data_IF_337638136138
#
_entry.id   IF_337638136138
#
_cell.length_a   1.000
_cell.length_b   1.000
_cell.length_c   1.000
_cell.angle_alpha   90.00
_cell.angle_beta   90.00
_cell.angle_gamma   90.00
#
_symmetry.space_group_name_H-M   'P 1'
#
loop_
_entity.id
_entity.type
_entity.pdbx_description
1 polymer ?
#
# COMPACT_ATOMS: atom_id res chain seq x y z
N UNK A 1 0.29 -21.03 5.54
CA UNK A 1 -0.30 -20.76 7.07
C UNK A 1 0.61 -19.53 7.19
N UNK A 2 0.31 -18.16 7.44
CA UNK A 2 0.80 -17.49 8.10
C UNK A 2 1.58 -17.15 8.90
N UNK A 3 2.96 -17.08 8.71
CA UNK A 3 3.98 -16.84 9.78
C UNK A 3 4.08 -16.00 11.49
N UNK A 4 4.17 -16.32 12.52
CA UNK A 4 4.05 -15.23 13.29
C UNK A 4 5.40 -14.13 13.33
N UNK A 5 5.39 -12.76 13.15
CA UNK A 5 6.46 -11.75 13.21
C UNK A 5 7.52 -12.52 13.97
N UNK A 6 6.75 -12.68 15.49
CA UNK A 6 8.11 -13.15 16.35
C UNK A 6 9.25 -14.09 15.65
N UNK A 7 8.67 -15.44 14.97
CA UNK A 7 9.40 -16.12 14.29
C UNK A 7 10.86 -15.85 13.44
N UNK A 8 10.09 -14.93 12.73
CA UNK A 8 10.73 -14.06 11.69
C UNK A 8 11.66 -13.24 12.33
N UNK A 9 11.51 -12.82 13.13
CA UNK A 9 12.57 -11.81 13.79
C UNK A 9 13.42 -12.08 14.29
N UNK A 10 12.98 -13.36 15.15
CA UNK A 10 14.31 -14.21 16.01
C UNK A 10 15.18 -15.20 14.83
N UNK A 11 14.52 -15.40 13.77
CA UNK A 11 15.14 -15.76 12.43
C UNK A 11 16.39 -14.94 11.46
N UNK A 12 15.85 -13.76 11.40
CA UNK A 12 16.60 -12.95 11.11
C UNK A 12 17.70 -12.20 12.20
N UNK A 13 17.28 -12.33 13.13
CA UNK A 13 18.59 -11.84 14.46
C UNK A 13 19.59 -12.85 14.33
N UNK A 14 19.18 -14.17 14.71
CA UNK A 14 19.92 -14.93 14.89
C UNK A 14 20.88 -15.23 12.95
N UNK A 15 20.56 -14.52 12.05
CA UNK A 15 21.20 -14.59 10.92
C UNK A 15 22.18 -13.04 10.80
N UNK A 16 21.88 -12.48 12.10
CA UNK A 16 22.65 -10.88 11.58
C UNK A 16 22.21 -10.19 10.80
N UNK A 17 21.15 -10.42 10.21
CA UNK A 17 20.51 -9.80 9.05
C UNK A 17 19.58 -8.92 9.19
N UNK A 18 19.62 -7.56 10.38
CA UNK A 18 18.54 -7.01 11.08
C UNK A 18 19.72 -5.54 10.97
N UNK A 19 19.02 -4.74 10.74
CA UNK A 19 19.35 -3.23 11.05
C UNK A 19 18.62 -1.83 11.26
N UNK A 20 18.60 -1.80 12.92
CA UNK A 20 18.06 -1.01 13.14
C UNK A 20 18.99 0.37 13.29
N UNK A 21 20.03 0.72 12.55
CA UNK A 21 20.60 1.96 12.84
C UNK A 21 20.91 2.56 11.64
N UNK A 22 20.38 1.57 10.34
CA UNK A 22 20.59 2.17 9.50
C UNK A 22 20.22 3.31 9.06
N UNK A 23 20.85 4.40 8.08
CA UNK A 23 20.68 5.88 7.81
C UNK A 23 19.20 5.43 6.66
N UNK A 24 18.57 4.50 6.43
CA UNK A 24 17.81 4.59 5.20
C UNK A 24 16.59 5.29 5.17
N UNK A 25 16.28 6.18 5.04
CA UNK A 25 14.89 7.40 5.17
C UNK A 25 13.35 6.76 5.19
N UNK A 26 13.61 5.30 5.95
CA UNK A 26 12.03 4.68 5.49
C UNK A 26 11.29 5.77 6.70
N UNK A 27 10.05 5.74 6.09
CA UNK A 27 8.90 6.28 7.34
C UNK A 27 8.88 5.69 8.05
N UNK A 28 9.29 5.94 9.33
CA UNK A 28 9.12 5.34 10.43
C UNK A 28 8.09 6.17 11.02
N UNK A 29 7.09 5.52 11.99
CA UNK A 29 5.68 6.29 12.61
C UNK A 29 7.02 7.27 13.84
N UNK A 30 6.12 8.20 13.91
CA UNK A 30 7.25 8.99 14.69
C UNK A 30 7.06 9.06 16.21
N UNK A 31 7.33 8.80 16.78
CA UNK A 31 7.34 8.84 18.08
C UNK A 31 6.33 9.60 18.64
N UNK A 32 5.46 9.34 19.47
CA UNK A 32 3.93 10.13 19.48
C UNK A 32 2.78 10.65 18.85
N UNK A 33 3.14 9.82 17.85
CA UNK A 33 1.75 9.61 16.80
C UNK A 33 0.88 9.15 17.39
N UNK A 34 -0.57 9.56 17.89
CA UNK A 34 -1.82 8.59 17.62
C UNK A 34 -2.01 7.69 16.48
N UNK A 35 -1.52 6.36 16.90
CA UNK A 35 -1.89 5.48 16.14
C UNK A 35 -2.92 4.41 16.45
N UNK A 36 -3.83 3.89 15.96
CA UNK A 36 -4.70 2.20 16.38
C UNK A 36 -4.85 0.83 15.15
N UNK A 37 -4.83 0.50 15.88
CA UNK A 37 -4.78 -1.15 14.37
C UNK A 37 -6.41 -0.83 13.71
N UNK A 38 -6.14 -0.85 12.50
CA UNK A 38 -6.82 -0.36 10.90
C UNK A 38 -7.49 -1.94 11.21
N UNK A 39 -9.16 -1.92 11.55
CA UNK A 39 -9.76 -3.43 11.41
C UNK A 39 -9.85 -3.02 9.66
N UNK A 40 -9.10 -3.79 9.23
CA UNK A 40 -10.07 -3.82 7.58
C UNK A 40 -11.29 -4.65 7.45
N UNK A 41 -11.58 -5.69 8.23
CA UNK A 41 -12.51 -5.92 8.64
C UNK A 41 -14.05 -5.23 8.48
N UNK A 42 -13.77 -3.91 9.34
CA UNK A 42 -14.62 -2.79 9.44
C UNK A 42 -15.04 -2.45 8.45
N UNK A 43 -14.15 -2.23 7.27
CA UNK A 43 -14.13 -1.92 5.34
C UNK A 43 -15.15 -3.17 4.84
N UNK A 44 -14.86 -3.76 5.21
CA UNK A 44 -15.54 -4.95 4.33
C UNK A 44 -16.87 -4.62 4.08
N UNK A 45 -17.99 -4.48 4.84
CA UNK A 45 -19.20 -4.19 4.91
C UNK A 45 -19.86 -3.18 4.09
N UNK A 46 -20.60 -3.90 2.52
CA UNK A 46 -21.23 -2.84 1.66
C UNK A 46 -21.87 -1.86 2.35
N UNK A 47 -22.63 -2.20 3.47
CA UNK A 47 -23.71 -1.21 4.15
C UNK A 47 -22.64 -0.03 4.70
N UNK A 48 -23.18 0.95 4.93
CA UNK A 48 -22.26 2.31 5.73
C UNK A 48 -22.50 1.48 7.26
N UNK A 49 -21.33 1.95 8.03
CA UNK A 49 -21.29 1.81 9.52
C UNK A 49 -22.96 1.90 10.49
N UNK A 50 -23.21 1.74 11.28
CA UNK A 50 -23.86 2.41 11.96
C UNK A 50 -23.61 3.80 12.70
N UNK A 51 -23.63 4.71 12.23
CA UNK A 51 -23.13 6.19 12.54
C UNK A 51 -24.38 6.97 12.99
N UNK A 52 -24.12 8.09 14.10
CA UNK A 52 -25.04 9.03 14.26
C UNK A 52 -25.17 10.06 12.73
N UNK A 53 -25.70 11.14 13.01
CA UNK A 53 -26.14 11.73 11.87
C UNK A 53 -24.90 12.82 11.77
N UNK A 54 -24.09 13.30 12.74
CA UNK A 54 -23.14 14.49 12.96
C UNK A 54 -22.51 13.77 12.30
N UNK A 55 -21.74 12.59 12.89
CA UNK A 55 -20.70 11.45 11.95
C UNK A 55 -20.95 11.75 10.15
N UNK A 56 -21.82 11.36 10.07
CA UNK A 56 -21.83 11.37 8.51
C UNK A 56 -21.85 12.81 7.69
N UNK A 57 -22.64 13.87 8.49
CA UNK A 57 -22.44 15.15 8.13
C UNK A 57 -21.22 15.55 8.15
N UNK A 58 -20.25 15.23 9.25
CA UNK A 58 -19.15 15.65 8.97
C UNK A 58 -18.10 14.68 7.71
N UNK A 59 -18.09 13.54 7.91
CA UNK A 59 -17.61 12.61 6.70
C UNK A 59 -17.72 12.70 5.27
N UNK A 60 -19.29 13.32 4.90
CA UNK A 60 -19.40 14.24 4.11
C UNK A 60 -18.72 15.38 3.93
N UNK A 61 -19.41 16.40 4.46
CA UNK A 61 -17.96 17.53 4.86
C UNK A 61 -16.57 17.65 4.36
N UNK A 62 -15.85 16.32 4.90
CA UNK A 62 -14.52 16.54 4.98
C UNK A 62 -14.08 15.89 3.18
N UNK A 63 -14.89 14.72 2.86
CA UNK A 63 -14.62 14.17 1.68
C UNK A 63 -14.97 14.98 0.48
N UNK A 64 -15.89 16.23 1.27
CA UNK A 64 -16.31 17.11 -0.31
C UNK A 64 -15.91 17.91 -0.02
N UNK A 65 -14.71 18.78 0.97
CA UNK A 65 -13.69 19.22 0.79
C UNK A 65 -12.47 18.94 -0.12
N UNK A 66 -12.15 17.81 0.35
CA UNK A 66 -10.90 16.89 -0.47
C UNK A 66 -11.64 17.11 -2.00
N UNK A 67 -12.72 16.34 -2.07
CA UNK A 67 -13.35 16.60 -3.67
C UNK A 67 -13.04 17.90 -4.64
N UNK A 68 -12.53 19.00 -4.13
CA UNK A 68 -12.58 20.16 -4.96
C UNK A 68 -11.37 20.27 -5.98
N UNK A 69 -11.76 20.89 -7.16
CA UNK A 69 -10.39 20.53 -8.11
C UNK A 69 -9.84 22.04 -7.54
N UNK A 70 -8.16 21.47 -7.84
CA UNK A 70 -7.14 22.08 -7.66
C UNK A 70 -5.94 21.60 -7.32
N UNK A 71 -5.59 20.31 -6.20
CA UNK A 71 -4.70 19.47 -5.65
C UNK A 71 -4.71 18.46 -6.17
N UNK A 72 -4.88 18.24 -7.31
CA UNK A 72 -4.46 17.06 -8.10
C UNK A 72 -2.82 16.73 -8.05
N UNK A 73 -2.25 17.59 -8.38
CA UNK A 73 -0.41 17.86 -7.63
C UNK A 73 0.05 17.41 -6.75
N UNK A 74 -0.11 17.48 -5.56
CA UNK A 74 -0.21 16.91 -4.26
C UNK A 74 -0.52 15.40 -3.87
N UNK A 75 -0.85 14.99 -5.53
CA UNK A 75 -1.32 13.19 -5.11
C UNK A 75 0.39 12.26 -5.08
N UNK A 76 1.20 13.16 -5.15
CA UNK A 76 2.86 12.11 -5.34
C UNK A 76 3.03 11.88 -3.43
N UNK A 77 2.40 12.92 -2.63
CA UNK A 77 2.57 12.96 -1.34
C UNK A 77 1.46 11.69 -0.73
N UNK A 78 0.51 11.11 -1.48
CA UNK A 78 -0.26 10.68 -1.34
C UNK A 78 0.62 9.26 -0.84
N UNK A 79 1.25 8.51 -1.56
CA UNK A 79 1.65 7.41 -1.59
C UNK A 79 3.10 7.15 -1.35
N UNK A 80 3.85 8.38 -0.79
CA UNK A 80 5.48 8.58 -0.17
C UNK A 80 5.27 9.57 1.00
N UNK A 81 4.31 9.74 1.69
CA UNK A 81 4.14 10.33 2.84
C UNK A 81 2.89 10.25 3.45
N UNK A 82 1.56 9.84 2.89
CA UNK A 82 0.77 9.69 3.98
C UNK A 82 0.22 8.38 4.25
N UNK A 83 0.67 6.99 3.72
CA UNK A 83 0.47 5.97 3.94
C UNK A 83 1.96 5.47 3.59
N UNK A 84 2.29 4.26 4.24
CA UNK A 84 3.73 3.36 4.20
C UNK A 84 3.77 1.91 4.76
N UNK A 85 4.65 1.35 4.27
CA UNK A 85 5.32 0.17 4.90
C UNK A 85 5.99 0.31 5.42
N UNK A 86 6.48 0.01 7.13
CA UNK A 86 7.54 -0.50 7.83
C UNK A 86 7.83 -2.15 7.95
N UNK A 87 9.41 -1.77 7.00
CA UNK A 87 9.89 -3.06 7.08
C UNK A 87 10.40 -3.90 8.56
N UNK A 88 10.21 -5.30 8.16
CA UNK A 88 10.61 -6.30 9.28
C UNK A 88 11.95 -5.91 9.86
N UNK A 89 12.65 -5.45 8.76
CA UNK A 89 14.36 -5.42 8.94
C UNK A 89 14.87 -4.69 9.58
N UNK A 90 13.59 -3.41 9.75
CA UNK A 90 13.90 -2.24 10.39
C UNK A 90 13.44 -2.00 11.58
N UNK A 91 12.42 -1.88 11.70
CA UNK A 91 10.70 -1.65 12.50
C UNK A 91 10.42 -2.73 13.33
N UNK A 92 11.55 -3.93 13.55
CA UNK A 92 10.88 -5.13 14.46
C UNK A 92 9.59 -5.28 14.82
N UNK A 93 9.26 -5.17 16.12
CA UNK A 93 7.46 -5.34 16.17
C UNK A 93 6.63 -4.50 16.18
N UNK A 94 7.14 -2.74 15.32
CA UNK A 94 6.43 -1.64 15.01
C UNK A 94 6.72 -2.29 13.38
N UNK A 95 6.76 -3.24 12.72
CA UNK A 95 6.59 -3.77 11.40
C UNK A 95 5.12 -3.41 11.20
N UNK A 96 4.73 -2.85 9.68
CA UNK A 96 3.53 -2.98 9.28
C UNK A 96 3.34 -2.27 8.60
N UNK A 97 1.61 -1.83 7.83
CA UNK A 97 1.52 -0.91 7.43
C UNK A 97 0.79 0.04 8.01
N UNK A 98 1.12 1.51 7.73
CA UNK A 98 0.40 2.85 8.21
C UNK A 98 -0.10 3.62 7.29
N UNK A 99 -1.46 3.90 7.18
CA UNK A 99 -1.89 5.01 6.76
C UNK A 99 -2.54 6.50 7.31
N UNK A 100 -2.41 7.22 6.98
CA UNK A 100 -2.94 8.47 7.73
C UNK A 100 -4.11 8.71 7.23
N UNK A 101 -5.16 9.06 8.17
CA UNK A 101 -6.63 9.46 7.85
C UNK A 101 -6.46 10.66 6.97
N UNK A 102 -6.04 11.65 7.18
CA UNK A 102 -6.21 12.42 6.18
C UNK A 102 -5.29 11.80 4.61
N UNK A 103 -4.83 10.94 4.36
CA UNK A 103 -4.77 10.09 3.47
C UNK A 103 -5.89 9.70 2.77
N UNK A 104 -6.95 8.80 3.58
CA UNK A 104 -7.78 7.87 3.04
C UNK A 104 -8.87 9.49 2.56
N UNK A 105 -8.85 10.41 3.56
CA UNK A 105 -9.99 11.12 3.47
C UNK A 105 -10.18 12.09 1.85
N UNK A 106 -8.47 12.50 1.58
CA UNK A 106 -7.88 13.10 0.33
C UNK A 106 -8.12 12.31 -0.57
N UNK A 107 -7.63 10.94 -1.08
CA UNK A 107 -8.22 9.75 -1.69
C UNK A 107 -9.36 9.89 -1.96
N UNK A 108 -10.56 9.49 -1.00
CA UNK A 108 -12.08 9.24 -1.08
C UNK A 108 -12.75 10.55 -1.84
N UNK A 109 -11.79 11.95 -0.98
CA UNK A 109 -12.28 13.09 -2.34
C UNK A 109 -12.06 13.25 -3.39
N UNK A 110 -11.11 12.90 -3.99
CA UNK A 110 -10.63 12.18 -5.54
C UNK A 110 -11.20 11.59 -6.08
N UNK A 111 -12.24 10.54 -5.41
CA UNK A 111 -12.95 9.05 -6.13
C UNK A 111 -14.35 10.06 -6.19
N UNK A 112 -14.47 10.65 -5.15
CA UNK A 112 -15.84 11.20 -4.68
C UNK A 112 -16.08 12.84 -6.22
N UNK A 113 -15.06 13.05 -6.49
CA UNK A 113 -15.07 14.08 -7.74
C UNK A 113 -15.53 13.83 -8.82
N UNK A 114 -15.28 12.22 -8.99
CA UNK A 114 -15.61 11.54 -10.26
C UNK A 114 -16.59 10.85 -10.56
N UNK A 115 -17.50 11.21 -9.46
CA UNK A 115 -19.20 10.24 -9.26
C UNK A 115 -20.33 11.14 -10.28
N UNK A 116 -20.68 10.83 -11.18
CA UNK A 116 -21.68 11.18 -11.58
C UNK A 116 -22.68 12.16 -10.42
N UNK A 117 -22.46 13.75 -10.68
CA UNK A 117 -24.69 14.14 -10.31
C UNK A 117 -24.16 15.65 -9.45
N UNK A 118 -22.86 15.78 -9.06
CA UNK A 118 -22.25 16.83 -8.32
C UNK A 118 -22.88 17.08 -6.66
N UNK A 119 -21.98 17.27 -6.30
CA UNK A 119 -22.34 17.97 -4.71
C UNK A 119 -23.35 17.67 -3.68
N UNK A 120 -24.06 16.46 -3.56
CA UNK A 120 -24.46 15.96 -3.10
C UNK A 120 -24.37 14.54 -2.80
N UNK A 121 -23.03 14.25 -1.36
CA UNK A 121 -22.59 12.75 -1.58
C UNK A 121 -23.72 12.10 -0.40
N UNK A 122 -24.67 11.18 -1.21
CA UNK A 122 -25.22 10.09 0.04
C UNK A 122 -24.24 9.53 0.90
N UNK A 123 -24.41 9.21 2.44
CA UNK A 123 -23.79 8.11 3.18
C UNK A 123 -23.29 6.88 2.55
N UNK A 124 -23.71 6.56 1.49
CA UNK A 124 -23.59 5.14 0.75
C UNK A 124 -22.36 5.53 -0.36
N UNK A 125 -22.02 6.38 -0.85
CA UNK A 125 -21.72 7.13 -2.15
C UNK A 125 -20.19 7.14 -1.09
N UNK A 126 -20.28 7.88 -0.08
CA UNK A 126 -19.01 8.61 0.81
C UNK A 126 -18.33 6.87 1.45
N UNK A 127 -19.31 6.28 2.01
CA UNK A 127 -18.43 4.77 2.38
C UNK A 127 -18.17 4.38 1.63
N UNK A 128 -18.37 3.78 0.62
CA UNK A 128 -17.94 3.39 -1.25
C UNK A 128 -16.32 4.02 -1.17
N UNK A 129 -16.56 5.66 -1.41
CA UNK A 129 -15.46 5.99 -1.84
C UNK A 129 -13.97 5.43 -0.31
N UNK A 130 -14.14 5.86 0.72
CA UNK A 130 -13.35 5.65 1.99
C UNK A 130 -12.98 4.07 2.06
N UNK A 131 -13.88 3.14 1.72
CA UNK A 131 -13.62 1.92 1.40
C UNK A 131 -12.26 1.53 0.63
N UNK A 132 -12.98 2.30 -0.52
CA UNK A 132 -11.88 2.57 -2.10
C UNK A 132 -10.18 2.89 -1.88
N UNK A 133 -10.86 3.73 -1.25
CA UNK A 133 -9.31 4.26 -0.52
C UNK A 133 -8.79 4.05 0.54
N UNK A 134 -8.78 3.16 1.39
CA UNK A 134 -8.32 2.20 2.20
C UNK A 134 -7.66 1.13 1.66
N UNK A 135 -8.48 1.07 0.68
CA UNK A 135 -8.35 -0.76 -0.45
C UNK A 135 -7.38 -0.19 -1.11
N UNK A 136 -7.01 1.08 -1.59
CA UNK A 136 -6.28 1.93 -2.52
C UNK A 136 -4.79 1.39 -2.29
N UNK A 137 -4.61 2.08 -1.00
CA UNK A 137 -3.72 2.78 0.26
C UNK A 137 -3.06 0.95 0.35
N UNK A 138 -3.58 0.27 1.07
CA UNK A 138 -3.57 -1.22 1.62
C UNK A 138 -3.05 -1.86 0.59
N UNK A 139 -3.49 -1.64 -0.62
CA UNK A 139 -2.97 -2.65 -1.68
C UNK A 139 -1.45 -2.13 -1.98
N UNK A 140 -1.03 -0.95 -2.34
CA UNK A 140 0.16 -0.02 -2.46
C UNK A 140 1.21 -0.91 -1.23
N UNK A 141 1.06 -0.24 0.02
CA UNK A 141 2.15 -0.67 1.05
C UNK A 141 2.22 -2.42 1.12
N UNK A 142 1.10 -2.90 0.89
CA UNK A 142 0.89 -4.86 0.83
C UNK A 142 1.85 -5.25 0.36
N UNK A 143 2.00 -4.34 -1.31
CA UNK A 143 3.27 -4.90 -2.17
C UNK A 143 4.75 -5.23 -1.75
N UNK A 144 5.11 -3.78 -0.70
CA UNK A 144 6.22 -3.92 -0.08
C UNK A 144 6.42 -4.82 1.11
N UNK A 145 5.33 -5.42 1.42
CA UNK A 145 5.57 -6.78 2.39
C UNK A 145 5.89 -7.49 1.60
N UNK A 146 5.23 -8.29 0.35
CA UNK A 146 4.94 -8.94 -0.67
C UNK A 146 7.12 -9.10 -0.92
N UNK A 147 7.36 -8.26 -1.25
CA UNK A 147 8.61 -7.91 -1.70
C UNK A 147 10.27 -8.14 -0.77
N UNK A 148 9.44 -7.61 0.84
CA UNK A 148 10.26 -8.15 2.12
C UNK A 148 10.17 -9.54 2.21
N UNK A 149 8.80 -10.17 1.97
CA UNK A 149 8.56 -11.42 2.33
C UNK A 149 9.48 -12.55 1.05
N UNK A 150 9.73 -11.78 -0.07
CA UNK A 150 10.28 -12.50 -0.82
C UNK A 150 11.69 -12.68 -0.39
N UNK A 151 12.60 -11.63 0.03
CA UNK A 151 13.64 -11.02 -0.15
C UNK A 151 14.01 -11.84 1.40
N UNK A 152 13.75 -11.75 2.80
CA UNK A 152 13.52 -12.89 3.73
C UNK A 152 13.49 -14.40 3.18
N UNK A 153 12.97 -15.30 2.39
CA UNK A 153 13.04 -16.46 1.97
C UNK A 153 14.20 -16.67 1.19
N UNK A 154 14.89 -15.75 0.38
CA UNK A 154 15.99 -15.87 0.18
C UNK A 154 17.24 -16.03 0.68
N UNK A 155 17.03 -14.55 1.62
CA UNK A 155 17.86 -14.77 2.60
C UNK A 155 18.36 -15.46 3.69
N UNK A 156 17.13 -16.63 3.97
CA UNK A 156 16.81 -17.39 4.70
C UNK A 156 17.21 -19.08 4.08
N UNK A 157 17.45 -18.88 2.92
CA UNK A 157 17.84 -20.01 1.82
C UNK A 157 19.40 -19.92 2.07
N UNK A 158 20.02 -18.63 1.61
CA UNK A 158 20.86 -18.31 0.87
C UNK A 158 22.00 -18.29 1.93
N UNK A 159 21.70 -17.26 3.49
CA UNK A 159 22.44 -16.75 4.81
C UNK A 159 23.50 -15.35 4.39
N UNK A 160 22.81 -15.04 2.88
CA UNK A 160 23.61 -13.75 2.41
C UNK A 160 22.30 -12.47 2.87
N UNK A 161 22.37 -11.20 3.08
CA UNK A 161 21.82 -10.07 3.26
C UNK A 161 21.14 -9.94 1.63
N UNK A 162 20.24 -9.58 1.23
CA UNK A 162 19.08 -9.55 -0.05
C UNK A 162 18.50 -8.01 0.24
N UNK A 163 17.60 -8.09 1.11
CA UNK A 163 16.39 -6.65 1.22
C UNK A 163 16.82 -5.32 1.74
N UNK A 164 18.04 -5.25 2.26
CA UNK A 164 18.42 -3.92 2.71
C UNK A 164 19.53 -3.57 1.98
N UNK A 165 20.68 -3.93 1.27
CA UNK A 165 21.33 -4.23 0.14
C UNK A 165 21.04 -3.91 -1.08
N UNK A 166 19.86 -4.56 -1.71
CA UNK A 166 18.48 -4.27 -2.49
C UNK A 166 17.76 -2.77 -2.20
N UNK A 167 17.53 -2.67 -1.25
CA UNK A 167 16.78 -1.26 -1.09
C UNK A 167 17.74 0.04 -1.17
N UNK A 168 19.14 0.05 -0.99
CA UNK A 168 20.11 1.15 -0.69
C UNK A 168 20.65 1.01 -2.26
N UNK A 169 21.09 0.14 -2.99
CA UNK A 169 21.17 -0.01 -4.28
C UNK A 169 20.44 0.55 -5.47
N UNK A 170 18.74 0.15 -5.46
CA UNK A 170 17.77 0.46 -6.38
C UNK A 170 17.03 1.72 -5.83
N UNK A 171 16.80 2.16 -4.29
CA UNK A 171 16.46 3.10 -3.98
C UNK A 171 17.49 4.35 -4.28
N UNK A 172 18.90 3.83 -3.84
CA UNK A 172 19.71 5.03 -4.27
C UNK A 172 20.17 5.04 -5.57
N UNK A 173 19.80 4.70 -6.53
CA UNK A 173 20.53 4.93 -7.47
C UNK A 173 19.56 5.92 -8.69
N UNK A 174 20.30 6.94 -8.73
CA UNK A 174 20.31 8.52 -9.23
C UNK A 174 19.84 7.99 -11.13
N UNK A 175 20.69 6.92 -12.00
CA UNK A 175 20.50 6.73 -12.65
C UNK A 175 19.37 5.90 -14.00
N UNK A 176 18.50 5.47 -13.11
CA UNK A 176 17.38 5.37 -14.06
C UNK A 176 16.12 6.49 -14.40
N UNK A 177 15.91 6.39 -15.50
CA UNK A 177 14.67 7.54 -15.92
C UNK A 177 13.17 7.35 -15.32
N UNK A 178 13.14 5.64 -15.03
CA UNK A 178 11.57 5.36 -14.36
C UNK A 178 11.75 4.76 -12.81
N UNK A 179 12.39 5.21 -12.08
CA UNK A 179 12.72 5.05 -10.77
C UNK A 179 12.88 3.36 -10.21
N UNK A 180 12.15 3.46 -8.89
CA UNK A 180 12.44 1.48 -8.83
C UNK A 180 10.77 0.96 -9.52
N UNK A 181 11.06 -0.08 -9.90
CA UNK A 181 10.34 -1.14 -10.73
C UNK A 181 9.14 -1.23 -9.44
N UNK A 182 9.76 -2.25 -8.11
CA UNK A 182 8.72 -1.77 -7.43
C UNK A 182 7.45 -0.92 -6.86
N UNK A 183 7.97 0.19 -7.08
CA UNK A 183 6.75 1.24 -7.13
C UNK A 183 5.66 1.39 -8.38
N UNK A 184 6.34 0.71 -9.28
CA UNK A 184 5.64 0.05 -10.44
C UNK A 184 4.22 -0.77 -10.66
N UNK A 185 4.94 -1.56 -9.86
CA UNK A 185 4.29 -2.98 -9.41
C UNK A 185 3.28 -2.83 -8.38
N UNK A 186 3.51 -1.98 -7.26
CA UNK A 186 2.84 -1.55 -6.09
C UNK A 186 1.45 -1.08 -6.67
N UNK A 187 1.80 0.71 -7.54
CA UNK A 187 0.33 1.20 -8.14
C UNK A 187 -0.27 0.03 -8.88
N UNK A 188 0.44 -0.76 -9.79
CA UNK A 188 0.04 -2.03 -10.88
C UNK A 188 -1.06 -2.77 -9.95
N UNK A 189 -0.76 -3.23 -8.82
CA UNK A 189 -0.97 -4.20 -7.94
C UNK A 189 -2.85 -3.28 -7.08
N UNK A 190 -2.69 -1.93 -7.40
CA UNK A 190 -3.95 -1.41 -6.56
C UNK A 190 -5.05 -1.58 -7.79
N UNK A 191 -4.69 -1.31 -9.18
CA UNK A 191 -5.46 -1.40 -10.56
C UNK A 191 -5.71 -3.22 -10.60
N UNK A 192 -4.73 -4.09 -10.26
CA UNK A 192 -5.08 -5.40 -10.16
C UNK A 192 -6.25 -6.15 -9.08
N UNK A 193 -6.08 -5.41 -8.16
CA UNK A 193 -6.69 -5.93 -6.92
C UNK A 193 -7.85 -4.85 -6.57
N UNK A 194 -7.82 -4.00 -7.49
CA UNK A 194 -9.33 -3.48 -7.59
C UNK A 194 -10.70 -4.61 -7.72
N UNK A 195 -10.44 -5.04 -8.93
CA UNK A 195 -11.03 -5.97 -10.20
C UNK A 195 -11.69 -7.28 -8.84
N UNK A 196 -10.58 -7.64 -8.34
CA UNK A 196 -10.50 -9.15 -7.15
C UNK A 196 -10.53 -9.21 -5.85
N UNK A 197 -10.28 -7.63 -5.27
CA UNK A 197 -10.75 -7.81 -3.74
C UNK A 197 -12.04 -8.14 -3.44
N UNK A 198 -12.05 -9.22 -2.85
CA UNK A 198 -13.13 -9.55 -2.03
C UNK A 198 -13.82 -8.83 -0.95
N UNK A 199 -13.08 -7.67 -0.31
CA UNK A 199 -13.79 -6.44 0.67
C UNK A 199 -14.11 -5.19 -0.28
N UNK A 200 -14.16 -5.20 -1.80
CA UNK A 200 -14.56 -4.37 -2.55
C UNK A 200 -15.92 -5.27 -2.93
N UNK A 201 -16.50 -6.16 -2.77
CA UNK A 201 -17.86 -6.87 -3.23
C UNK A 201 -18.76 -5.77 -2.71
N UNK A 202 -19.72 -5.35 -3.53
CA UNK A 202 -20.78 -4.23 -3.13
C UNK A 202 -20.71 -3.32 -3.04
N UNK A 203 -19.44 -2.62 -3.66
CA UNK A 203 -18.91 -0.99 -3.77
C UNK A 203 -20.38 -0.91 -5.04
N UNK A 204 -20.92 0.46 -4.52
CA UNK A 204 -21.83 0.84 -5.72
C UNK A 204 -21.05 1.25 -7.15
N UNK A 205 -21.57 0.86 -8.60
CA UNK A 205 -20.65 0.84 -9.44
C UNK A 205 -20.34 2.21 -9.75
N UNK A 206 -21.08 3.31 -9.31
CA UNK A 206 -20.63 4.62 -10.14
C UNK A 206 -19.15 4.88 -9.09
N UNK A 207 -18.93 3.97 -8.03
CA UNK A 207 -17.72 4.85 -6.87
C UNK A 207 -16.78 3.44 -7.30
N UNK A 208 -17.33 2.18 -8.18
CA UNK A 208 -15.93 1.56 -8.43
C UNK A 208 -15.54 1.72 -10.14
N UNK A 209 -16.54 2.25 -10.16
CA UNK A 209 -15.94 3.44 -11.52
C UNK A 209 -15.07 4.30 -11.85
N UNK A 210 -15.71 5.32 -10.81
CA UNK A 210 -14.59 6.28 -10.13
C UNK A 210 -13.57 6.21 -9.78
N UNK A 211 -13.33 5.29 -8.99
CA UNK A 211 -12.04 4.54 -8.23
C UNK A 211 -11.50 3.80 -9.52
N UNK A 212 -11.55 3.11 -10.29
CA UNK A 212 -10.57 3.08 -11.44
C UNK A 212 -10.36 4.35 -12.66
N UNK A 213 -11.00 5.16 -12.93
CA UNK A 213 -10.92 5.99 -13.69
C UNK A 213 -9.66 6.91 -12.88
N UNK A 214 -9.76 7.20 -11.49
CA UNK A 214 -8.86 7.85 -10.65
C UNK A 214 -7.35 7.09 -11.03
N UNK A 215 -7.84 5.94 -10.85
CA UNK A 215 -6.48 5.06 -10.38
C UNK A 215 -6.04 5.43 -12.20
N UNK A 216 -6.49 4.89 -13.09
CA UNK A 216 -6.02 5.40 -14.23
C UNK A 216 -5.65 6.07 -14.85
N UNK A 217 -6.19 7.79 -14.43
CA UNK A 217 -5.66 9.12 -14.53
C UNK A 217 -4.48 9.30 -13.79
N UNK A 218 -4.45 9.38 -12.53
CA UNK A 218 -3.56 9.52 -11.38
C UNK A 218 -2.18 8.83 -11.80
N UNK A 219 -1.98 7.45 -11.82
CA UNK A 219 -0.82 6.93 -11.43
C UNK A 219 0.34 7.33 -13.04
N UNK A 220 -0.57 7.42 -14.27
CA UNK A 220 0.80 8.29 -14.91
C UNK A 220 1.07 9.47 -14.68
N UNK A 221 0.23 10.13 -13.63
CA UNK A 221 1.22 12.09 -13.35
C UNK A 221 1.68 11.31 -12.34
N UNK A 222 1.95 10.58 -11.70
CA UNK A 222 3.22 10.30 -10.98
C UNK A 222 4.84 10.17 -11.04
N UNK A 223 5.28 10.66 -10.15
CA UNK A 223 7.12 10.32 -9.89
C UNK A 223 7.71 9.19 -10.62
N UNK A 224 8.80 9.29 -11.55
CA UNK A 224 9.68 7.75 -11.97
C UNK A 224 9.61 7.40 -11.15
N UNK A 225 9.37 5.50 -11.07
CA UNK A 225 9.14 4.44 -10.59
C UNK A 225 7.30 4.14 -10.63
N UNK A 226 6.68 4.79 -9.98
CA UNK A 226 5.05 4.92 -9.35
C UNK A 226 4.18 4.78 -11.32
N UNK A 227 4.61 6.12 -11.86
CA UNK A 227 4.04 6.44 -13.23
C UNK A 227 4.14 4.92 -14.39
N UNK A 228 4.90 4.00 -14.06
CA UNK A 228 4.35 2.75 -15.27
C UNK A 228 3.23 1.96 -14.39
N UNK A 229 2.71 2.39 -13.29
CA UNK A 229 1.94 1.07 -12.97
C UNK A 229 0.61 0.90 -13.53
N UNK A 230 0.75 1.78 -14.91
CA UNK A 230 -0.65 1.77 -15.33
C UNK A 230 -0.50 -0.02 -16.53
N UNK A 231 0.83 0.67 -17.27
CA UNK A 231 1.69 -0.20 -18.09
C UNK A 231 1.70 -1.54 -17.46
N UNK A 232 2.05 -1.86 -16.54
CA UNK A 232 2.55 -3.09 -15.47
C UNK A 232 1.44 -3.79 -15.06
N UNK A 233 -0.10 -3.32 -15.05
CA UNK A 233 -1.39 -4.02 -14.78
C UNK A 233 -1.25 -4.84 -15.30
N UNK A 234 -0.98 -5.22 -16.97
CA UNK A 234 -1.39 -6.62 -17.36
C UNK A 234 -1.20 -7.63 -16.84
N UNK A 235 -1.90 -8.88 -16.85
CA UNK A 235 -1.05 -9.49 -16.15
C UNK A 235 0.23 -11.13 -16.52
N UNK A 236 0.69 -10.45 -17.46
CA UNK A 236 1.69 -10.43 -18.95
C UNK A 236 2.91 -9.67 -18.35
N UNK A 237 2.77 -8.36 -18.25
CA UNK A 237 3.98 -7.46 -17.80
C UNK A 237 3.61 -7.29 -16.33
N UNK A 238 2.51 -7.59 -15.54
CA UNK A 238 2.87 -7.71 -14.12
C UNK A 238 3.78 -8.86 -13.91
N UNK A 239 3.65 -10.10 -14.12
CA UNK A 239 4.51 -11.51 -14.16
C UNK A 239 5.71 -10.94 -14.78
N UNK A 240 6.27 -10.46 -15.64
CA UNK A 240 7.47 -10.34 -16.62
C UNK A 240 8.50 -9.13 -15.28
N UNK A 241 7.54 -8.22 -15.14
CA UNK A 241 8.02 -7.39 -14.17
C UNK A 241 8.23 -7.67 -12.51
N UNK A 242 7.52 -8.67 -11.74
CA UNK A 242 7.26 -9.04 -10.41
C UNK A 242 9.06 -10.18 -10.81
N UNK A 243 9.30 -11.11 -12.28
CA UNK A 243 10.34 -11.63 -11.68
C UNK A 243 11.92 -10.84 -12.44
N UNK A 244 11.53 -9.84 -13.29
CA UNK A 244 12.29 -8.78 -13.54
C UNK A 244 13.42 -8.59 -11.79
N UNK A 245 11.93 -8.21 -10.83
CA UNK A 245 12.18 -7.41 -9.20
C UNK A 245 12.63 -8.71 -8.57
N UNK A 246 12.44 -9.77 -8.65
CA UNK A 246 13.15 -10.93 -7.80
C UNK A 246 14.26 -10.88 -8.51
N UNK A 247 14.65 -10.88 -9.93
CA UNK A 247 16.34 -11.09 -10.05
C UNK A 247 16.60 -9.12 -9.48
N UNK A 248 16.49 -8.32 -9.61
CA UNK A 248 16.87 -7.09 -8.75
C UNK A 248 17.14 -7.66 -7.22
N UNK A 249 16.04 -8.01 -6.63
CA UNK A 249 15.85 -8.22 -4.94
C UNK A 249 17.78 -9.70 -5.11
N UNK A 250 17.40 -10.49 -5.77
CA UNK A 250 18.89 -11.56 -5.45
C UNK A 250 20.34 -10.99 -5.82
N UNK A 251 20.60 -10.23 -6.92
CA UNK A 251 21.36 -9.63 -7.16
C UNK A 251 21.75 -8.25 -6.26
N UNK A 252 20.76 -7.79 -6.25
CA UNK A 252 20.82 -6.53 -5.12
C UNK A 252 21.60 -5.53 -5.78
N UNK A 253 20.63 -5.22 -6.98
CA UNK A 253 21.32 -4.57 -8.44
C UNK A 253 20.04 -4.06 -9.11
N UNK A 254 20.03 -2.16 -9.47
CA UNK A 254 18.93 -2.17 -10.23
C UNK A 254 19.35 -2.53 -11.57
N UNK A 255 20.45 -3.01 -12.15
CA UNK A 255 20.86 -3.95 -13.49
C UNK A 255 20.94 -5.24 -13.08
N UNK A 256 20.10 -6.18 -12.87
CA UNK A 256 20.31 -7.43 -12.44
C UNK A 256 21.08 -8.02 -13.78
N UNK A 257 22.02 -9.30 -14.02
CA UNK A 257 22.56 -10.08 -15.20
C UNK A 257 21.81 -10.90 -15.59
N UNK A 258 20.38 -11.07 -15.02
CA UNK A 258 20.06 -12.72 -15.18
C UNK A 258 18.11 -11.95 -15.84
N UNK A 259 17.65 -12.10 -16.77
CA UNK A 259 16.59 -11.92 -17.29
C UNK A 259 15.08 -11.79 -16.53
N UNK A 260 15.61 -12.62 -15.54
CA UNK A 260 14.24 -13.13 -14.82
C UNK A 260 13.74 -14.34 -14.76
N UNK A 261 14.00 -14.90 -16.24
CA UNK A 261 12.94 -16.42 -16.70
C UNK A 261 13.01 -17.22 -15.69
N UNK A 262 13.76 -17.46 -15.47
CA UNK A 262 14.14 -18.36 -14.07
C UNK A 262 12.98 -18.40 -13.58
N UNK A 263 12.50 -17.42 -12.74
CA UNK A 263 11.34 -16.94 -11.91
C UNK A 263 10.49 -17.35 -12.29
N UNK A 264 10.29 -17.38 -13.35
CA UNK A 264 8.81 -18.14 -14.31
C UNK A 264 8.43 -19.99 -13.55
N UNK A 265 9.72 -20.63 -12.85
CA UNK A 265 9.66 -21.58 -12.41
C UNK A 265 9.99 -21.95 -11.01
N UNK A 266 9.48 -20.86 -10.64
CA UNK A 266 9.74 -21.18 -9.17
C UNK A 266 7.95 -20.63 -8.87
N UNK A 267 7.31 -21.14 -7.23
CA UNK A 267 6.30 -21.61 -7.48
C UNK A 267 5.66 -19.81 -6.71
N UNK A 268 4.63 -20.05 -7.19
CA UNK A 268 3.64 -18.25 -7.26
C UNK A 268 3.88 -17.93 -5.43
N UNK A 269 3.71 -18.89 -4.50
CA UNK A 269 3.69 -18.43 -3.03
C UNK A 269 5.14 -18.23 -2.55
N UNK A 270 6.02 -17.72 -3.01
CA UNK A 270 7.47 -17.27 -2.60
C UNK A 270 7.49 -15.99 -2.89
N UNK A 271 5.99 -15.44 -3.60
CA UNK A 271 5.19 -13.71 -3.72
C UNK A 271 4.39 -13.38 -2.53
N UNK A 272 4.09 -14.11 -2.01
CA UNK A 272 3.12 -13.97 -1.25
C UNK A 272 3.70 -13.35 0.23
N UNK A 273 3.13 -12.34 1.00
CA UNK A 273 3.51 -11.89 2.19
C UNK A 273 3.77 -13.34 2.88
N UNK A 274 4.84 -13.38 4.19
CA UNK A 274 5.46 -14.42 4.83
C UNK A 274 4.23 -13.77 6.41
N UNK A 275 4.35 -13.00 6.99
CA UNK A 275 3.34 -12.34 8.18
C UNK A 275 1.77 -11.98 6.90
N UNK A 276 0.70 -12.08 8.61
CA UNK A 276 -0.52 -11.35 8.33
C UNK A 276 -0.52 -9.72 8.10
N UNK A 277 0.28 -9.04 7.14
CA UNK A 277 -0.12 -7.88 7.13
C UNK A 277 -1.07 -6.76 6.95
N UNK A 278 -2.12 -7.42 7.00
CA UNK A 278 -3.97 -7.28 7.14
C UNK A 278 -4.09 -7.07 9.20
N UNK A 279 -3.36 -7.95 9.76
CA UNK A 279 -3.11 -7.49 11.23
C UNK A 279 -2.51 -6.71 11.99
N UNK A 280 -1.33 -6.25 11.20
CA UNK A 280 -0.60 -5.37 11.23
C UNK A 280 -0.56 -4.16 10.72
N UNK A 281 -2.17 -3.60 10.64
CA UNK A 281 -2.29 -2.76 9.70
C UNK A 281 -3.01 -1.50 10.60
N UNK A 282 -2.17 -0.07 10.81
CA UNK A 282 -2.34 1.00 11.95
C UNK A 282 -3.14 1.86 10.86
N UNK A 283 -4.12 2.33 11.89
CA UNK A 283 -4.65 4.22 11.64
C UNK A 283 -3.58 5.22 12.09
N UNK A 284 -2.98 6.15 11.55
CA UNK A 284 -2.44 7.20 12.12
C UNK A 284 -3.69 8.17 12.07
N UNK A 285 -3.70 9.14 13.40
CA UNK A 285 -4.92 9.89 13.39
C UNK A 285 -4.45 11.22 13.76
N UNK A 286 -4.83 12.14 12.36
CA UNK A 286 -4.60 13.59 12.20
C UNK A 286 -5.90 14.28 12.14
N UNK A 287 -6.97 13.59 11.84
CA UNK A 287 -8.73 13.95 11.89
C UNK A 287 -9.07 13.69 12.46
N UNK A 288 -8.92 12.52 13.76
CA UNK A 288 -10.37 11.81 14.46
C UNK A 288 -11.42 11.50 13.66
N UNK A 289 -11.74 11.79 12.61
CA UNK A 289 -12.89 11.29 11.93
C UNK A 289 -13.00 9.55 12.03
N UNK A 290 -12.42 9.00 10.99
CA UNK A 290 -12.28 6.97 10.79
C UNK A 290 -11.51 6.77 12.45
N UNK A 291 -11.22 7.46 13.10
CA UNK A 291 -10.91 6.64 14.20
C UNK A 291 -12.47 6.30 15.06
N UNK A 292 -13.82 6.88 14.83
CA UNK A 292 -14.67 6.99 15.23
C UNK A 292 -15.49 5.51 14.67
N UNK A 293 -14.90 4.82 13.02
CA UNK A 293 -15.20 3.88 12.95
C UNK A 293 -14.31 2.46 13.29
N UNK A 294 -12.97 2.91 13.29
CA UNK A 294 -12.19 1.53 13.69
C UNK A 294 -11.53 1.61 15.31
N UNK A 295 -12.48 2.40 16.12
CA UNK A 295 -12.61 1.95 17.67
C UNK A 295 -13.38 1.02 17.97
N UNK A 296 -12.90 0.03 18.71
CA UNK A 296 -13.11 -0.74 19.31
C UNK A 296 -14.13 0.21 20.77
N UNK A 297 -15.53 0.06 20.94
CA UNK A 297 -15.74 0.95 22.11
C UNK A 297 -14.90 -0.19 23.51
N UNK A 298 -14.35 0.61 24.14
CA UNK A 298 -13.91 -0.14 25.30
C UNK A 298 -15.03 -0.61 26.48
#
# INVERSE_FOLDING_TARGET
MAKKPEDVIAALEGLDLLDYQSAVNWPEPQTGEQRQPLSLEAFRSAKAPRMDGEFWELAIEEVGVAARPGEDGALSEVLDVLAWYAPIHTAREDWGIYIRESAVLRLAGRIAARLPGGTTLDPAMVWGALRSAVFCLYHHEAFHHYVESFAIRLELFEGEARYLPYHRSVYGYPGGSDGPLEEGLACADQLRRHRKERYLRGLPREVSLATKSLLEAWIPTLGPGYRQGVDLAADSAFSEGRNRLSSQIQCTSPVPTDDGSRWRLIADDVHEGLCECRSATYLVLDGYLLGRITGRRR
#
